data_IF_340564214849
#
_entry.id   IF_340564214849
#
_cell.length_a   1.000
_cell.length_b   1.000
_cell.length_c   1.000
_cell.angle_alpha   90.00
_cell.angle_beta   90.00
_cell.angle_gamma   90.00
#
_symmetry.space_group_name_H-M   'P 1'
#
loop_
_entity.id
_entity.type
_entity.pdbx_description
1 polymer ?
#
# COMPACT_ATOMS: atom_id res chain seq x y z
N UNK A 1 -10.28 -6.43 -33.70
CA UNK A 1 -9.74 -6.75 -32.05
C UNK A 1 -10.70 -5.83 -30.95
N UNK A 2 -11.14 -7.31 -29.93
CA UNK A 2 -12.41 -6.51 -29.73
C UNK A 2 -11.96 -5.60 -28.21
N UNK A 3 -12.94 -5.00 -27.60
CA UNK A 3 -12.55 -4.20 -26.35
C UNK A 3 -13.48 -5.14 -25.18
N UNK A 4 -12.75 -5.98 -25.21
CA UNK A 4 -12.59 -6.75 -23.94
C UNK A 4 -11.94 -6.09 -22.66
N UNK A 5 -13.42 -5.31 -21.74
CA UNK A 5 -12.61 -4.73 -20.84
C UNK A 5 -12.42 -6.00 -19.79
N UNK A 6 -11.06 -6.24 -19.72
CA UNK A 6 -10.14 -7.25 -19.03
C UNK A 6 -10.58 -6.91 -16.87
N UNK A 7 -11.42 -7.31 -16.67
CA UNK A 7 -11.21 -7.02 -14.70
C UNK A 7 -9.82 -7.24 -14.25
N UNK A 8 -9.63 -6.41 -13.35
CA UNK A 8 -8.48 -6.91 -12.55
C UNK A 8 -9.16 -7.87 -11.47
N UNK A 9 -10.05 -8.43 -11.28
CA UNK A 9 -10.66 -9.58 -10.93
C UNK A 9 -10.38 -10.94 -11.69
N UNK A 10 -9.75 -10.61 -13.19
CA UNK A 10 -9.24 -11.83 -13.71
C UNK A 10 -7.90 -12.49 -13.49
N UNK A 11 -6.83 -11.46 -12.38
CA UNK A 11 -5.76 -12.49 -12.51
C UNK A 11 -5.46 -13.30 -11.25
N UNK A 12 -4.64 -14.03 -11.47
CA UNK A 12 -4.45 -15.04 -10.14
C UNK A 12 -3.91 -13.95 -9.28
N UNK A 13 -4.42 -13.90 -8.21
CA UNK A 13 -3.73 -13.54 -7.15
C UNK A 13 -2.70 -13.63 -6.73
N UNK A 14 -2.38 -14.91 -6.74
CA UNK A 14 -0.44 -14.97 -6.08
C UNK A 14 0.21 -14.48 -7.12
N UNK A 15 -0.20 -14.40 -8.94
CA UNK A 15 1.08 -13.10 -9.88
C UNK A 15 0.54 -12.37 -9.99
N UNK A 16 -0.70 -11.46 -9.30
CA UNK A 16 -1.14 -9.82 -8.09
C UNK A 16 0.75 -9.91 -7.42
N UNK A 17 0.84 -10.26 -6.16
CA UNK A 17 1.42 -10.65 -5.21
C UNK A 17 2.88 -10.92 -5.66
N UNK A 18 3.04 -11.68 -6.66
CA UNK A 18 4.57 -11.80 -6.77
C UNK A 18 5.25 -10.74 -7.61
N UNK A 19 4.17 -9.86 -8.40
CA UNK A 19 4.97 -8.73 -9.58
C UNK A 19 5.13 -8.00 -7.93
N UNK A 20 3.64 -7.20 -7.23
CA UNK A 20 3.87 -6.33 -6.23
C UNK A 20 4.81 -6.15 -5.59
N UNK A 21 5.53 -7.59 -4.90
CA UNK A 21 5.98 -8.11 -4.22
C UNK A 21 8.00 -7.30 -4.32
N UNK A 22 8.00 -7.30 -5.51
CA UNK A 22 9.27 -6.87 -6.46
C UNK A 22 9.44 -5.01 -6.42
N UNK A 23 8.23 -4.15 -5.97
CA UNK A 23 8.41 -2.78 -5.77
C UNK A 23 8.34 -2.79 -4.48
N UNK A 24 8.82 -1.02 -4.11
CA UNK A 24 8.94 -0.65 -2.92
C UNK A 24 7.54 -0.32 -2.34
N UNK A 25 6.40 0.08 -3.40
CA UNK A 25 5.21 0.89 -3.28
C UNK A 25 4.35 -0.61 -3.59
N UNK A 26 3.23 -0.72 -3.33
CA UNK A 26 1.72 -1.03 -4.13
C UNK A 26 0.75 -0.32 -4.16
N UNK A 27 0.59 1.06 -4.10
CA UNK A 27 0.49 2.22 -4.08
C UNK A 27 0.47 3.51 -4.24
N UNK A 28 0.18 4.37 -4.76
CA UNK A 28 0.99 6.06 -4.77
C UNK A 28 1.02 6.43 -3.43
N UNK A 29 1.89 7.30 -2.80
CA UNK A 29 2.84 7.71 -1.97
C UNK A 29 3.67 7.88 -2.33
N UNK A 30 4.27 8.86 -0.83
CA UNK A 30 5.72 9.36 -0.61
C UNK A 30 5.72 9.53 0.96
N UNK A 31 7.45 9.33 1.11
CA UNK A 31 7.51 9.71 2.84
C UNK A 31 7.16 11.16 3.14
N UNK A 32 7.26 11.94 2.26
CA UNK A 32 6.95 13.28 2.70
C UNK A 32 5.50 13.27 2.84
N UNK A 33 4.41 12.45 2.12
CA UNK A 33 3.36 12.83 2.36
C UNK A 33 2.52 12.14 3.62
N UNK A 34 3.12 10.92 4.12
CA UNK A 34 3.21 10.33 4.67
C UNK A 34 3.75 10.84 6.56
N UNK A 35 4.92 11.69 6.04
CA UNK A 35 5.39 12.38 7.70
C UNK A 35 4.45 13.82 7.51
N UNK A 36 4.02 14.63 6.73
CA UNK A 36 2.82 15.31 6.61
C UNK A 36 1.30 14.87 7.18
N UNK A 37 0.86 13.90 7.19
CA UNK A 37 -0.34 13.25 7.74
C UNK A 37 0.44 12.86 9.19
N UNK A 38 1.29 12.18 9.22
CA UNK A 38 1.66 12.05 10.74
C UNK A 38 1.58 12.99 11.34
N UNK A 39 2.29 14.24 11.26
CA UNK A 39 2.21 15.85 11.68
C UNK A 39 0.69 15.91 11.70
N UNK A 40 -0.51 15.93 11.26
CA UNK A 40 -1.34 16.23 11.53
C UNK A 40 -2.26 15.27 13.24
N UNK A 41 -1.20 14.17 13.56
CA UNK A 41 -1.87 13.15 14.97
C UNK A 41 -0.53 13.94 16.01
N UNK A 42 -1.61 14.19 16.94
CA UNK A 42 -0.84 14.54 18.09
C UNK A 42 -1.20 13.75 19.16
N UNK A 43 -0.28 13.30 20.71
CA UNK A 43 -0.56 12.28 21.78
C UNK A 43 0.24 11.17 21.37
N UNK A 44 0.62 10.95 20.69
CA UNK A 44 1.59 9.63 20.27
C UNK A 44 2.70 9.51 21.23
N UNK A 45 2.86 8.59 22.09
CA UNK A 45 4.11 8.35 22.98
C UNK A 45 4.53 6.79 23.03
N UNK A 46 5.93 6.67 23.92
CA UNK A 46 6.42 5.66 23.53
C UNK A 46 5.97 4.31 23.62
N UNK A 47 5.18 4.43 24.40
CA UNK A 47 4.40 3.75 24.61
C UNK A 47 3.11 3.16 23.85
N UNK A 48 2.80 4.18 23.23
CA UNK A 48 1.31 3.99 21.90
C UNK A 48 2.13 2.32 21.10
N UNK A 49 0.39 1.98 20.80
CA UNK A 49 0.37 0.64 19.67
C UNK A 49 0.01 1.42 18.54
N UNK A 50 0.41 1.15 17.25
CA UNK A 50 0.16 2.05 15.66
C UNK A 50 0.38 0.12 15.50
N UNK A 51 -0.85 -0.01 14.21
CA UNK A 51 -1.21 -0.87 12.84
C UNK A 51 -1.42 -0.41 11.93
N UNK A 52 -0.83 -1.22 11.14
CA UNK A 52 -0.42 -0.20 9.89
C UNK A 52 -1.27 -1.62 9.03
N UNK A 53 -2.48 -1.44 8.19
CA UNK A 53 -3.31 -2.22 7.60
C UNK A 53 -3.09 -2.51 6.22
N UNK A 54 -2.68 -3.72 5.68
CA UNK A 54 -2.63 -3.69 4.08
C UNK A 54 -1.27 -3.57 3.99
N UNK A 55 -0.34 -3.27 4.71
CA UNK A 55 1.05 -2.78 4.67
C UNK A 55 1.65 -3.63 3.40
N UNK A 56 1.46 -4.42 2.97
CA UNK A 56 1.81 -4.87 1.65
C UNK A 56 3.95 -5.26 1.96
N UNK A 57 4.55 -4.52 1.38
CA UNK A 57 5.98 -5.33 1.52
C UNK A 57 6.46 -4.15 2.77
N UNK A 58 5.78 -2.77 3.13
CA UNK A 58 6.20 -2.23 4.18
C UNK A 58 7.21 -1.12 3.95
N UNK A 59 7.12 -0.61 2.88
CA UNK A 59 7.97 0.40 1.93
C UNK A 59 7.03 1.82 2.90
#
# INVERSE_FOLDING_TARGET
MGNESHSIHDFDYSLICEYFALLDGQGPGSPAVTAKALSLIEGLTQTSRIADIGCGTGG
#
